data_IF_484469245338
#
_entry.id   IF_484469245338
#
_cell.length_a   1.000
_cell.length_b   1.000
_cell.length_c   1.000
_cell.angle_alpha   90.00
_cell.angle_beta   90.00
_cell.angle_gamma   90.00
#
_symmetry.space_group_name_H-M   'P 1'
#
loop_
_entity.id
_entity.type
_entity.pdbx_description
1 polymer ?
#
# COMPACT_ATOMS: atom_id res chain seq x y z
N UNK A 1 -0.45 2.43 12.07
CA UNK A 1 -2.20 2.43 11.88
C UNK A 1 -2.26 3.46 11.19
N UNK A 2 -2.94 3.39 9.93
CA UNK A 2 -2.83 4.43 8.98
C UNK A 2 -4.29 5.20 8.72
N UNK A 3 -4.28 6.51 8.94
CA UNK A 3 -5.34 7.35 8.24
C UNK A 3 -5.37 7.85 7.11
N UNK A 4 -4.44 7.38 5.93
CA UNK A 4 -4.21 7.91 4.79
C UNK A 4 -3.15 7.12 4.14
N UNK A 5 -3.56 6.64 2.65
CA UNK A 5 -2.88 6.09 1.55
C UNK A 5 -3.12 6.97 0.51
N UNK A 6 -1.92 7.30 -0.22
CA UNK A 6 -2.27 7.55 -1.78
C UNK A 6 -1.56 7.51 -2.69
N UNK A 7 -2.42 6.60 -3.91
CA UNK A 7 -1.73 5.86 -4.76
C UNK A 7 -1.43 6.95 -6.19
N UNK A 8 -0.62 7.31 -6.82
CA UNK A 8 0.48 7.48 -7.44
C UNK A 8 0.99 6.79 -8.97
N UNK A 9 0.30 6.85 -10.07
CA UNK A 9 1.36 6.26 -11.46
C UNK A 9 2.73 6.66 -11.50
N UNK A 10 3.49 6.06 -11.39
CA UNK A 10 5.23 6.22 -11.89
C UNK A 10 5.52 5.92 -13.24
N UNK A 11 4.71 5.53 -14.07
CA UNK A 11 4.59 5.08 -15.65
C UNK A 11 3.38 4.21 -16.02
N UNK A 12 3.40 3.85 -17.25
CA UNK A 12 1.47 3.55 -17.64
C UNK A 12 1.56 2.04 -17.35
N UNK A 13 2.42 1.44 -16.77
CA UNK A 13 1.80 0.12 -16.09
C UNK A 13 2.13 -0.05 -14.82
N UNK A 14 2.54 0.92 -13.70
CA UNK A 14 3.16 0.43 -12.58
C UNK A 14 2.51 1.72 -11.81
N UNK A 15 2.25 1.11 -10.86
CA UNK A 15 1.34 2.44 -9.85
C UNK A 15 2.52 2.00 -8.18
N UNK A 16 2.40 2.97 -7.87
CA UNK A 16 2.82 3.40 -6.30
C UNK A 16 2.23 4.06 -5.04
N UNK A 17 2.40 3.28 -4.06
CA UNK A 17 0.94 3.72 -2.93
C UNK A 17 2.65 4.13 -1.88
N UNK A 18 2.28 5.71 -1.73
CA UNK A 18 2.98 6.43 -0.52
C UNK A 18 1.89 7.31 0.26
N UNK A 19 2.90 7.73 1.40
CA UNK A 19 2.60 8.12 2.66
C UNK A 19 1.41 7.65 2.92
N UNK A 20 1.65 6.59 3.34
CA UNK A 20 0.94 5.84 4.83
C UNK A 20 0.92 6.68 5.98
N UNK A 21 0.18 7.50 6.16
CA UNK A 21 0.25 8.35 7.08
C UNK A 21 -0.70 7.75 8.51
N UNK A 22 -0.37 7.60 9.47
CA UNK A 22 -0.32 7.36 10.86
C UNK A 22 -1.15 8.81 11.63
N UNK A 23 -2.59 8.69 12.01
CA UNK A 23 -2.83 9.70 13.10
C UNK A 23 -2.61 9.08 14.52
N UNK A 24 -1.83 9.27 15.50
CA UNK A 24 -1.84 9.20 16.50
C UNK A 24 -2.83 8.71 17.79
N UNK A 25 -4.09 10.10 17.43
CA UNK A 25 -4.52 10.24 18.04
C UNK A 25 -6.28 9.70 18.24
N UNK A 26 -6.07 9.13 16.86
CA UNK A 26 -7.33 8.11 16.46
C UNK A 26 -7.16 6.42 16.46
N UNK A 27 -8.01 6.05 17.03
CA UNK A 27 -7.71 4.18 16.77
C UNK A 27 -8.70 3.57 15.55
N UNK A 28 -7.77 2.77 14.65
CA UNK A 28 -8.48 2.61 14.33
C UNK A 28 -8.73 1.32 14.06
N UNK A 29 -9.90 0.42 13.67
CA UNK A 29 -10.09 -0.63 13.47
C UNK A 29 -9.10 -1.58 12.41
N UNK A 30 -8.61 -3.27 12.59
CA UNK A 30 -7.72 -3.67 11.45
C UNK A 30 -8.66 -3.92 10.16
N UNK A 31 -10.08 -3.18 9.43
CA UNK A 31 -10.96 -2.97 8.97
C UNK A 31 -11.21 -2.29 8.22
N UNK A 32 -10.54 -1.11 9.32
CA UNK A 32 -10.79 0.78 8.53
C UNK A 32 -9.17 0.61 8.10
N UNK A 33 -8.40 0.23 8.82
CA UNK A 33 -7.25 0.23 7.92
C UNK A 33 -6.94 -0.13 6.62
N UNK A 34 -7.31 -1.98 6.56
CA UNK A 34 -7.11 -2.55 5.07
C UNK A 34 -8.22 -1.91 4.30
N UNK A 35 -9.38 -1.09 4.59
CA UNK A 35 -9.66 -0.43 3.51
C UNK A 35 -9.27 0.71 2.75
N UNK A 36 -7.75 1.53 3.35
CA UNK A 36 -7.73 2.58 2.73
C UNK A 36 -6.15 1.76 1.71
N UNK A 37 -5.62 0.75 2.02
CA UNK A 37 -4.64 0.07 1.43
C UNK A 37 -5.89 -0.73 -0.43
N UNK A 38 -6.50 -0.98 0.08
CA UNK A 38 -7.69 -1.78 -0.88
C UNK A 38 -8.01 -0.95 -2.03
N UNK A 39 -8.21 0.29 -1.57
CA UNK A 39 -9.21 1.50 -2.45
C UNK A 39 -8.34 1.94 -3.26
N UNK A 40 -7.01 2.15 -2.67
CA UNK A 40 -5.43 2.68 -3.50
C UNK A 40 -5.05 1.39 -4.50
N UNK A 41 -5.05 0.19 -4.08
CA UNK A 41 -4.99 -0.44 -5.41
C UNK A 41 -6.20 -1.17 -6.03
N UNK A 42 -7.09 -0.73 -6.31
CA UNK A 42 -8.62 -1.02 -6.94
C UNK A 42 -8.33 0.36 -7.62
N UNK A 43 -8.14 1.61 -7.40
CA UNK A 43 -7.25 2.70 -7.91
C UNK A 43 -6.62 2.58 -8.73
N UNK A 44 -5.17 2.31 -8.63
CA UNK A 44 -4.27 1.93 -9.53
C UNK A 44 -4.65 1.03 -10.25
N UNK A 45 -5.77 0.34 -10.35
CA UNK A 45 -6.37 -1.20 -11.62
C UNK A 45 -6.89 -0.29 -12.27
N UNK A 46 -7.52 0.82 -11.86
CA UNK A 46 -8.79 1.40 -12.74
C UNK A 46 -8.17 2.32 -13.78
N UNK A 47 -7.14 2.54 -13.20
CA UNK A 47 -5.42 3.60 -14.06
C UNK A 47 -5.04 2.80 -15.12
N UNK A 48 -5.18 1.40 -15.03
CA UNK A 48 -4.66 0.53 -16.12
C UNK A 48 -2.89 0.08 -15.79
N UNK A 49 -2.64 0.23 -14.37
CA UNK A 49 -1.51 -0.22 -13.35
C UNK A 49 -1.91 -2.18 -13.51
N UNK A 50 -0.45 -2.63 -13.17
CA UNK A 50 -0.70 -3.86 -13.71
C UNK A 50 0.44 -4.42 -12.16
N UNK A 51 0.70 -3.47 -12.24
CA UNK A 51 1.82 -3.60 -10.78
C UNK A 51 1.89 -2.31 -9.75
N UNK A 52 2.16 -2.88 -8.22
CA UNK A 52 2.30 -2.00 -7.79
C UNK A 52 3.79 -1.98 -6.58
N UNK A 53 4.06 -0.54 -6.41
CA UNK A 53 5.12 -0.14 -5.26
C UNK A 53 4.75 0.24 -4.30
N UNK A 54 5.71 0.14 -2.97
CA UNK A 54 5.06 0.76 -2.02
C UNK A 54 6.30 0.78 -1.14
N UNK A 55 7.13 1.86 -0.21
CA UNK A 55 7.80 2.03 0.42
C UNK A 55 6.96 2.08 2.24
N UNK A 56 7.31 1.67 2.93
CA UNK A 56 6.82 2.14 4.35
C UNK A 56 7.97 1.47 5.08
N UNK A 57 8.16 2.05 6.46
CA UNK A 57 8.63 1.99 7.76
C UNK A 57 7.97 1.08 8.51
N UNK A 58 6.65 1.09 8.73
CA UNK A 58 5.23 0.95 9.52
C UNK A 58 5.32 -1.39 9.62
N UNK A 59 5.80 -1.34 10.85
CA UNK A 59 5.82 -3.38 10.58
C UNK A 59 4.53 -3.47 10.54
N UNK A 60 3.68 -2.98 11.32
CA UNK A 60 1.73 -3.46 11.21
C UNK A 60 1.71 -3.48 9.70
N UNK A 61 2.09 -2.78 9.10
CA UNK A 61 1.72 -2.62 7.49
C UNK A 61 2.08 -3.65 6.77
N UNK A 62 3.69 -3.45 6.94
CA UNK A 62 4.17 -4.88 6.12
C UNK A 62 3.63 -6.37 6.38
N UNK A 63 3.43 -6.52 7.44
CA UNK A 63 2.41 -7.50 8.10
C UNK A 63 1.32 -7.71 7.14
N UNK A 64 0.50 -6.88 7.02
CA UNK A 64 -0.73 -6.85 5.94
C UNK A 64 -0.58 -6.96 4.62
N UNK A 65 0.31 -6.10 4.29
CA UNK A 65 1.02 -6.46 3.08
C UNK A 65 0.82 -7.47 1.95
N UNK A 66 1.37 -8.10 2.93
CA UNK A 66 1.51 -10.09 2.53
C UNK A 66 0.29 -10.40 2.02
N UNK A 67 -1.07 -10.17 2.91
CA UNK A 67 -1.97 -10.38 2.42
C UNK A 67 -2.23 -9.86 0.81
N UNK A 68 -2.07 -9.25 0.08
CA UNK A 68 -2.25 -8.82 -1.13
C UNK A 68 -0.84 -9.20 -2.03
N UNK A 69 -0.17 -9.90 -1.60
CA UNK A 69 1.05 -10.86 -2.41
C UNK A 69 2.10 -9.62 -2.76
N UNK A 70 2.01 -8.69 -1.76
CA UNK A 70 3.51 -8.31 -1.75
C UNK A 70 4.60 -9.27 -1.30
N UNK A 71 5.63 -8.52 -2.10
CA UNK A 71 7.01 -9.33 -2.11
C UNK A 71 7.74 -8.03 -1.38
N UNK A 72 8.13 -8.30 -0.22
CA UNK A 72 9.09 -7.38 0.48
C UNK A 72 10.54 -7.86 -0.30
N UNK A 73 11.00 -6.77 -1.11
CA UNK A 73 12.45 -7.17 -2.36
C UNK A 73 13.45 -6.10 -1.29
N UNK A 74 13.34 -5.52 -0.18
CA UNK A 74 14.01 -4.77 0.35
C UNK A 74 13.92 -4.75 1.55
N UNK A 75 14.62 -5.04 3.06
CA UNK A 75 13.86 -4.63 4.29
C UNK A 75 14.43 -3.48 4.62
N UNK A 76 15.36 -2.78 4.35
CA UNK A 76 15.81 -1.29 4.93
C UNK A 76 14.87 -0.50 4.63
N UNK A 77 14.06 -0.52 3.72
CA UNK A 77 13.39 0.60 3.13
C UNK A 77 12.08 0.28 2.75
N UNK A 78 11.44 -1.58 3.59
CA UNK A 78 9.90 -2.14 3.26
C UNK A 78 9.74 -2.16 2.21
N UNK A 79 10.32 -2.25 0.85
CA UNK A 79 9.82 -2.09 -0.34
C UNK A 79 8.91 -3.29 -0.97
N UNK A 80 7.53 -3.20 -1.00
CA UNK A 80 6.99 -3.83 -1.35
C UNK A 80 6.34 -3.93 -2.89
N UNK A 81 6.22 -5.06 -3.29
CA UNK A 81 5.33 -5.27 -5.14
C UNK A 81 4.79 -6.38 -5.11
N UNK A 82 3.53 -6.15 -5.67
CA UNK A 82 2.65 -7.16 -6.00
C UNK A 82 2.26 -7.02 -7.53
N UNK A 83 1.99 -7.56 -8.28
CA UNK A 83 0.85 -7.63 -9.27
C UNK A 83 -0.26 -7.73 -8.92
N UNK A 84 -1.13 -6.50 -9.76
CA UNK A 84 -2.85 -5.88 -9.94
C UNK A 84 -3.60 -7.14 -11.05
N UNK A 85 -3.40 -8.04 -10.58
CA UNK A 85 -4.44 -9.22 -11.33
C UNK A 85 -5.94 -8.41 -11.09
#
# INVERSE_FOLDING_TARGET
MLAAAFPYMTNSKMGYLGYLVRNPEMEYTPEEQEMFVRECLLTLKKWGCTSCFLTTKLDGVIKKLKQYEFVVTKKEFAIGYCKLA
#
